data_IF_972373511151
#
_entry.id   IF_972373511151
#
_cell.length_a   1.000
_cell.length_b   1.000
_cell.length_c   1.000
_cell.angle_alpha   90.00
_cell.angle_beta   90.00
_cell.angle_gamma   90.00
#
_symmetry.space_group_name_H-M   'P 1'
#
loop_
_entity.id
_entity.type
_entity.pdbx_description
1 polymer ?
#
# COMPACT_ATOMS: atom_id res chain seq x y z
N UNK A 1 35.57 -4.05 68.50
CA UNK A 1 34.67 -4.47 67.84
C UNK A 1 34.01 -3.29 66.69
N UNK A 2 33.71 -3.68 65.11
CA UNK A 2 34.20 -2.87 64.22
C UNK A 2 33.50 -1.29 64.20
N UNK A 3 33.57 -0.51 63.71
CA UNK A 3 33.12 0.42 63.24
C UNK A 3 33.06 0.68 61.94
N UNK A 4 31.52 0.76 61.58
CA UNK A 4 30.74 0.78 59.89
C UNK A 4 31.04 2.11 59.88
N UNK A 5 31.90 2.11 58.69
CA UNK A 5 31.77 3.27 57.81
C UNK A 5 31.17 2.98 56.49
N UNK A 6 29.45 2.91 56.43
CA UNK A 6 29.04 3.30 55.39
C UNK A 6 29.58 4.14 54.75
N UNK A 7 30.27 3.91 53.59
CA UNK A 7 30.08 5.35 52.15
C UNK A 7 29.25 5.19 52.00
N UNK A 8 28.69 6.11 51.97
CA UNK A 8 27.39 7.22 50.98
C UNK A 8 28.00 7.05 49.87
N UNK A 9 27.67 6.51 48.94
CA UNK A 9 27.48 6.66 47.55
C UNK A 9 26.84 7.93 47.06
N UNK A 10 27.76 8.76 46.97
CA UNK A 10 27.44 10.08 45.90
C UNK A 10 26.53 9.38 44.69
N UNK A 11 25.54 9.18 44.70
CA UNK A 11 24.96 8.77 42.95
C UNK A 11 24.67 10.24 42.68
N UNK A 12 25.45 10.35 41.71
CA UNK A 12 24.83 11.77 40.85
C UNK A 12 23.33 11.37 40.26
N UNK A 13 22.54 12.21 41.30
CA UNK A 13 21.34 12.02 40.37
C UNK A 13 21.23 13.28 39.23
N UNK A 14 20.13 12.61 38.16
CA UNK A 14 19.81 13.16 36.93
C UNK A 14 19.26 14.71 37.68
N UNK A 15 19.81 15.81 37.08
CA UNK A 15 19.17 16.65 37.36
C UNK A 15 17.67 17.40 36.60
N UNK A 16 16.89 18.36 36.67
CA UNK A 16 15.65 18.22 36.05
C UNK A 16 15.75 19.11 34.43
N UNK A 17 17.02 20.20 34.83
CA UNK A 17 17.28 20.51 33.89
C UNK A 17 18.01 20.24 33.11
N UNK A 18 18.84 19.05 32.86
CA UNK A 18 19.29 18.06 32.05
C UNK A 18 18.33 17.64 31.44
N UNK A 19 17.25 16.96 31.56
CA UNK A 19 15.97 16.53 31.11
C UNK A 19 15.41 17.50 30.30
N UNK A 20 15.38 18.38 30.84
CA UNK A 20 14.48 19.71 30.19
C UNK A 20 15.15 20.14 29.03
N UNK A 21 16.05 19.92 29.11
CA UNK A 21 17.33 20.81 27.88
C UNK A 21 17.22 19.83 26.77
N UNK A 22 17.19 18.20 26.70
CA UNK A 22 17.09 17.47 26.19
C UNK A 22 15.38 17.28 25.06
N UNK A 23 14.82 17.60 26.28
CA UNK A 23 13.40 17.50 25.30
C UNK A 23 13.24 18.55 24.59
N UNK A 24 13.84 19.86 24.49
CA UNK A 24 13.60 21.06 24.20
C UNK A 24 14.69 20.91 23.12
N UNK A 25 15.33 20.03 22.29
CA UNK A 25 16.01 20.02 21.48
C UNK A 25 15.54 18.64 20.60
N UNK A 26 14.71 17.75 21.40
CA UNK A 26 14.04 16.74 20.63
C UNK A 26 12.95 17.61 20.12
N UNK A 27 12.29 18.23 20.83
CA UNK A 27 11.04 19.04 20.14
C UNK A 27 11.35 19.96 18.96
N UNK A 28 12.71 20.80 19.31
CA UNK A 28 12.91 21.35 17.59
C UNK A 28 13.20 20.60 16.49
N UNK A 29 14.10 19.56 17.13
CA UNK A 29 14.11 18.70 15.46
C UNK A 29 12.86 17.34 14.70
N UNK A 30 11.58 17.56 15.94
CA UNK A 30 10.59 16.79 15.80
C UNK A 30 9.62 17.45 14.76
N UNK A 31 9.87 18.55 15.06
CA UNK A 31 8.83 19.45 14.39
C UNK A 31 9.47 19.68 12.68
N UNK A 32 10.83 19.53 12.48
CA UNK A 32 10.90 19.77 11.06
C UNK A 32 11.02 18.14 10.52
N UNK A 33 11.33 17.03 11.10
CA UNK A 33 11.31 15.58 11.03
C UNK A 33 9.74 15.41 10.56
N UNK A 34 9.17 15.45 11.34
CA UNK A 34 7.99 14.57 11.00
C UNK A 34 6.70 14.40 10.39
N UNK A 35 7.07 16.49 9.52
CA UNK A 35 5.97 17.05 8.65
C UNK A 35 6.87 15.86 6.99
N UNK A 36 7.95 15.82 7.27
CA UNK A 36 8.79 15.65 6.34
C UNK A 36 8.96 13.73 6.36
N UNK A 37 8.77 12.71 7.35
CA UNK A 37 8.58 12.12 7.49
C UNK A 37 7.02 11.37 7.22
N UNK A 38 6.42 11.96 7.39
CA UNK A 38 5.03 11.56 7.22
C UNK A 38 4.86 11.72 5.64
N UNK A 39 5.64 12.96 4.92
CA UNK A 39 4.83 13.16 3.58
C UNK A 39 6.00 11.55 2.68
N UNK A 40 7.10 11.73 3.37
CA UNK A 40 8.16 10.45 2.78
C UNK A 40 7.38 9.29 2.76
N UNK A 41 6.72 9.14 3.87
CA UNK A 41 5.71 7.34 4.11
C UNK A 41 4.17 7.41 2.85
N UNK A 42 3.85 8.55 3.01
CA UNK A 42 2.55 8.60 1.60
C UNK A 42 3.22 8.43 0.41
N UNK A 43 4.39 9.32 -0.28
CA UNK A 43 4.94 8.92 -1.36
C UNK A 43 5.36 7.66 -1.49
N UNK A 44 5.55 7.17 -0.60
CA UNK A 44 6.21 5.45 -0.57
C UNK A 44 5.37 4.87 -0.61
N UNK A 45 3.97 4.87 0.24
CA UNK A 45 2.89 4.54 -0.17
C UNK A 45 2.71 4.48 -1.79
N UNK A 46 2.03 5.60 -2.52
CA UNK A 46 1.66 5.82 -3.86
C UNK A 46 2.37 4.98 -4.68
N UNK A 47 4.20 5.23 -4.55
CA UNK A 47 5.15 4.01 -5.16
C UNK A 47 4.53 2.53 -4.73
N UNK A 48 4.12 2.06 -3.70
CA UNK A 48 4.22 0.82 -3.34
C UNK A 48 2.98 0.44 -4.02
N UNK A 49 2.18 1.08 -4.17
CA UNK A 49 0.68 0.84 -4.51
C UNK A 49 0.86 0.90 -6.51
N UNK A 50 1.45 1.56 -6.93
CA UNK A 50 1.79 1.52 -8.72
C UNK A 50 2.81 0.59 -8.73
N UNK A 51 3.73 -0.08 -7.65
CA UNK A 51 4.49 -1.31 -8.07
C UNK A 51 3.47 -2.53 -8.01
N UNK A 52 2.91 -2.64 -6.97
CA UNK A 52 1.63 -3.83 -6.88
C UNK A 52 0.88 -3.53 -8.28
N UNK A 53 0.15 -2.57 -9.11
CA UNK A 53 -0.61 -2.61 -9.72
C UNK A 53 0.43 -2.56 -11.12
N UNK A 54 1.40 -3.02 -11.19
CA UNK A 54 2.49 -2.89 -12.46
C UNK A 54 2.41 -4.62 -12.51
N UNK A 55 2.94 -5.18 -11.13
CA UNK A 55 2.65 -6.91 -11.05
C UNK A 55 1.40 -7.50 -10.82
N UNK A 56 0.59 -6.83 -10.63
CA UNK A 56 -1.10 -7.27 -11.16
C UNK A 56 -1.28 -7.25 -12.30
N UNK A 57 -0.79 -6.31 -13.40
CA UNK A 57 -1.37 -6.28 -14.92
C UNK A 57 0.29 -7.09 -15.98
N UNK A 58 1.04 -7.49 -14.77
CA UNK A 58 2.22 -8.20 -15.55
C UNK A 58 1.67 -9.42 -15.45
N UNK A 59 0.94 -10.21 -14.45
CA UNK A 59 0.16 -11.59 -14.26
C UNK A 59 -1.12 -11.22 -15.41
N UNK A 60 -1.64 -10.56 -15.13
CA UNK A 60 -3.10 -10.28 -16.28
C UNK A 60 -2.14 -10.38 -17.68
N UNK A 61 -1.78 -9.69 -17.84
CA UNK A 61 -0.76 -9.53 -19.26
C UNK A 61 -0.02 -10.92 -19.59
N UNK A 62 0.32 -11.86 -18.59
CA UNK A 62 0.46 -13.39 -18.70
C UNK A 62 -0.56 -14.50 -19.04
N UNK A 63 -1.69 -14.11 -18.15
CA UNK A 63 -2.89 -14.86 -18.37
C UNK A 63 -3.43 -14.49 -20.05
N UNK A 64 -3.55 -13.53 -19.87
CA UNK A 64 -4.06 -12.66 -21.75
C UNK A 64 -3.26 -13.40 -22.62
N UNK A 65 -2.00 -13.68 -22.51
CA UNK A 65 -1.23 -13.80 -23.60
C UNK A 65 -1.35 -15.93 -23.92
N UNK A 66 -2.06 -15.97 -22.41
CA UNK A 66 -1.97 -17.99 -21.99
C UNK A 66 -3.40 -18.54 -22.61
N UNK A 67 -4.10 -17.42 -23.00
CA UNK A 67 -5.83 -17.15 -23.70
C UNK A 67 -6.59 -17.52 -21.98
N UNK A 68 -5.89 -17.55 -21.15
CA UNK A 68 -6.92 -17.51 -19.29
C UNK A 68 -7.54 -16.54 -18.95
N UNK A 69 -7.21 -15.27 -19.85
CA UNK A 69 -8.02 -14.30 -19.24
C UNK A 69 -9.28 -14.18 -20.32
N UNK A 70 -10.47 -13.69 -19.89
CA UNK A 70 -11.78 -13.57 -20.81
C UNK A 70 -11.54 -12.11 -21.16
N UNK A 71 -11.73 -11.81 -22.46
CA UNK A 71 -11.91 -10.34 -23.27
C UNK A 71 -12.94 -9.67 -23.63
N UNK A 72 -13.15 -8.75 -23.33
CA UNK A 72 -15.32 -8.60 -23.43
C UNK A 72 -15.21 -8.33 -24.85
N UNK A 73 -16.02 -8.96 -25.28
CA UNK A 73 -16.35 -8.60 -27.08
C UNK A 73 -16.40 -7.03 -27.57
N UNK A 74 -16.82 -6.34 -26.65
CA UNK A 74 -17.05 -4.80 -26.45
C UNK A 74 -16.51 -4.38 -25.60
N UNK A 75 -16.61 -3.25 -25.23
CA UNK A 75 -16.45 -2.42 -24.52
C UNK A 75 -14.98 -2.53 -23.29
N UNK A 76 -15.36 -2.12 -21.90
CA UNK A 76 -14.50 -2.95 -20.91
C UNK A 76 -14.81 -3.47 -20.16
N UNK A 77 -14.67 -4.75 -19.38
CA UNK A 77 -14.57 -5.28 -18.38
C UNK A 77 -14.14 -4.70 -17.03
N UNK A 78 -14.62 -4.40 -16.10
CA UNK A 78 -13.61 -4.13 -14.83
C UNK A 78 -13.97 -5.28 -13.39
N UNK A 79 -13.38 -5.66 -13.16
CA UNK A 79 -13.29 -6.58 -11.98
C UNK A 79 -12.24 -6.18 -10.88
N UNK A 80 -12.61 -6.85 -9.39
CA UNK A 80 -12.04 -6.78 -8.18
C UNK A 80 -11.22 -7.62 -8.40
N UNK A 81 -9.70 -7.64 -7.82
CA UNK A 81 -8.71 -8.48 -7.33
C UNK A 81 -9.11 -8.83 -5.98
N UNK A 82 -9.80 -9.95 -6.16
CA UNK A 82 -10.14 -10.89 -4.47
C UNK A 82 -9.50 -12.38 -4.15
N UNK A 83 -9.42 -12.83 -3.66
CA UNK A 83 -8.93 -14.26 -3.17
C UNK A 83 -9.34 -15.11 -3.29
N UNK A 84 -10.82 -15.10 -3.50
CA UNK A 84 -11.92 -16.05 -3.44
C UNK A 84 -12.65 -16.05 -4.85
N UNK A 85 -12.03 -17.46 -5.48
CA UNK A 85 -12.84 -17.99 -6.69
C UNK A 85 -14.15 -18.30 -6.85
N UNK A 86 -14.72 -18.65 -5.28
CA UNK A 86 -15.94 -19.06 -4.82
C UNK A 86 -17.12 -18.01 -4.42
N UNK A 87 -16.36 -17.14 -4.31
CA UNK A 87 -17.60 -15.40 -3.89
C UNK A 87 -18.47 -15.64 -5.55
N UNK A 88 -19.62 -16.76 -5.51
CA UNK A 88 -20.57 -16.16 -6.25
C UNK A 88 -21.51 -15.39 -5.72
N UNK A 89 -20.66 -13.57 -5.83
CA UNK A 89 -21.97 -12.22 -5.70
C UNK A 89 -22.64 -12.34 -7.35
N UNK A 90 -24.02 -12.53 -6.36
CA UNK A 90 -24.97 -12.80 -7.12
C UNK A 90 -25.44 -11.73 -8.29
N UNK A 91 -24.56 -10.61 -8.17
CA UNK A 91 -24.79 -8.92 -8.54
C UNK A 91 -23.83 -8.67 -9.07
N UNK A 92 -22.51 -9.73 -9.52
CA UNK A 92 -21.62 -9.39 -10.45
C UNK A 92 -21.91 -10.53 -11.98
N UNK A 93 -21.96 -9.62 -12.66
CA UNK A 93 -21.65 -10.82 -13.83
C UNK A 93 -20.36 -11.12 -13.90
N UNK A 94 -19.50 -12.46 -13.57
CA UNK A 94 -18.68 -12.96 -13.16
C UNK A 94 -17.71 -12.91 -14.38
N UNK A 95 -17.05 -11.36 -13.96
CA UNK A 95 -15.74 -11.47 -15.28
C UNK A 95 -14.59 -12.36 -13.86
N UNK A 96 -14.81 -13.15 -14.57
CA UNK A 96 -13.58 -14.18 -13.81
C UNK A 96 -11.63 -13.86 -13.76
N UNK A 97 -11.83 -12.49 -14.65
CA UNK A 97 -10.68 -12.21 -14.78
C UNK A 97 -9.70 -11.55 -13.29
N UNK A 98 -10.69 -11.42 -12.34
CA UNK A 98 -10.42 -10.87 -11.04
C UNK A 98 -9.40 -11.64 -9.96
N UNK A 99 -10.68 -12.92 -10.39
CA UNK A 99 -9.92 -14.42 -9.85
C UNK A 99 -8.78 -14.94 -10.28
N UNK A 100 -8.94 -15.14 -11.73
CA UNK A 100 -8.18 -15.31 -12.41
C UNK A 100 -6.37 -15.26 -12.35
N UNK A 101 -6.77 -13.47 -11.84
CA UNK A 101 -5.87 -13.19 -11.36
C UNK A 101 -5.05 -13.25 -10.41
N UNK A 102 -5.88 -13.24 -9.67
CA UNK A 102 -5.42 -13.10 -7.57
C UNK A 102 -4.85 -14.91 -7.97
N UNK A 103 -5.29 -15.60 -8.43
CA UNK A 103 -5.08 -17.13 -8.33
C UNK A 103 -3.40 -17.31 -8.84
N UNK A 104 -3.24 -16.52 -10.17
CA UNK A 104 -1.82 -15.91 -10.44
C UNK A 104 -0.54 -15.34 -9.38
N UNK A 105 -1.45 -14.50 -8.39
CA UNK A 105 -0.62 -13.75 -7.50
C UNK A 105 -0.06 -14.48 -5.81
N UNK A 106 1.03 -14.19 -5.68
CA UNK A 106 1.43 -14.73 -4.41
C UNK A 106 0.70 -14.32 -3.21
N UNK A 107 0.53 -12.87 -3.22
CA UNK A 107 -0.51 -12.53 -2.47
C UNK A 107 -1.53 -11.52 -3.22
N UNK A 108 -2.65 -11.08 -2.52
CA UNK A 108 -3.41 -9.69 -3.30
C UNK A 108 -3.12 -8.85 -2.55
N UNK A 109 -2.26 -7.45 -3.56
CA UNK A 109 -2.12 -6.50 -2.45
C UNK A 109 -3.15 -5.53 -2.25
N UNK A 110 -2.98 -4.94 -1.46
CA UNK A 110 -4.37 -4.00 -0.71
C UNK A 110 -3.42 -2.09 -1.08
N UNK A 111 -4.26 -1.53 -1.35
CA UNK A 111 -3.35 -0.28 -1.44
C UNK A 111 -3.35 0.55 -0.10
N UNK A 112 -1.84 1.03 -0.03
CA UNK A 112 -1.61 1.46 0.89
C UNK A 112 -1.66 3.58 0.90
N UNK A 113 -1.93 3.58 -0.03
CA UNK A 113 -2.49 5.14 -0.66
C UNK A 113 -4.15 5.74 -0.17
N UNK A 114 -4.58 4.70 -0.46
CA UNK A 114 -6.45 4.81 -0.36
C UNK A 114 -6.71 4.12 1.31
N UNK A 115 -7.45 4.60 1.98
CA UNK A 115 -7.72 3.72 3.03
C UNK A 115 -8.66 2.60 2.53
N UNK A 116 -9.01 1.73 2.62
CA UNK A 116 -9.56 0.61 2.51
C UNK A 116 -9.40 0.15 0.91
N UNK A 117 -8.40 0.85 0.19
CA UNK A 117 -8.40 0.80 -1.34
C UNK A 117 -7.43 -0.56 -1.91
N UNK A 118 -8.93 -0.86 -2.74
CA UNK A 118 -9.12 -2.29 -3.42
C UNK A 118 -8.57 -2.35 -4.61
N UNK A 119 -7.85 -2.96 -5.50
CA UNK A 119 -7.30 -3.08 -6.66
C UNK A 119 -8.38 -3.57 -7.50
N UNK A 120 -8.01 -3.14 -8.69
CA UNK A 120 -9.15 -2.90 -10.01
C UNK A 120 -8.82 -3.78 -10.74
N UNK A 121 -9.22 -4.74 -11.91
CA UNK A 121 -8.51 -4.82 -13.35
C UNK A 121 -9.64 -4.25 -14.43
N UNK A 122 -8.69 -3.60 -15.54
CA UNK A 122 -10.23 -3.75 -16.85
C UNK A 122 -9.56 -3.76 -17.93
N UNK A 123 -10.01 -4.81 -18.22
CA UNK A 123 -9.70 -5.44 -18.93
C UNK A 123 -10.41 -5.16 -20.71
N UNK A 124 -9.95 -4.24 -22.14
CA UNK A 124 -11.09 -3.53 -23.21
C UNK A 124 -10.71 -4.37 -23.98
N UNK A 125 -11.25 -4.58 -24.86
CA UNK A 125 -11.69 -5.75 -26.31
C UNK A 125 -10.72 -4.93 -27.27
N UNK A 126 -9.90 -4.32 -26.79
CA UNK A 126 -8.44 -4.05 -27.54
C UNK A 126 -7.43 -4.76 -27.14
N UNK A 127 -7.64 -5.64 -26.11
CA UNK A 127 -6.54 -6.30 -24.98
C UNK A 127 -5.65 -4.68 -24.51
N UNK A 128 -5.92 -3.95 -23.95
CA UNK A 128 -5.36 -2.71 -22.86
C UNK A 128 -6.05 -3.39 -21.71
N UNK A 129 -5.07 -3.26 -20.94
CA UNK A 129 -5.08 -3.51 -19.20
C UNK A 129 -4.80 -2.54 -18.82
N UNK A 130 -6.04 -1.95 -17.84
CA UNK A 130 -5.71 -0.40 -16.97
C UNK A 130 -5.96 -1.54 -15.52
N UNK A 131 -5.04 -1.25 -14.35
CA UNK A 131 -5.15 -1.59 -13.08
C UNK A 131 -5.61 -0.21 -12.20
N UNK A 132 -6.57 -0.04 -11.10
CA UNK A 132 -7.13 1.26 -10.61
C UNK A 132 -7.11 0.69 -9.34
N UNK A 133 -7.33 1.86 -8.69
CA UNK A 133 -7.65 1.67 -6.78
C UNK A 133 -9.06 2.06 -6.88
N UNK A 134 -9.60 1.36 -6.24
CA UNK A 134 -11.20 1.37 -6.13
C UNK A 134 -11.58 1.41 -7.80
N UNK A 135 -12.88 0.81 -7.71
CA UNK A 135 -13.69 0.73 -8.90
C UNK A 135 -13.76 2.28 -9.40
N UNK A 136 -13.74 2.51 -10.51
CA UNK A 136 -13.13 3.77 -11.69
C UNK A 136 -12.59 4.51 -11.09
N UNK A 137 -11.63 4.16 -10.08
CA UNK A 137 -10.89 5.31 -9.28
C UNK A 137 -9.64 5.71 -9.91
N UNK A 138 -8.86 5.59 -8.64
CA UNK A 138 -7.31 6.32 -9.42
C UNK A 138 -6.90 5.22 -10.19
N UNK A 139 -6.02 5.64 -11.39
CA UNK A 139 -5.58 4.63 -12.30
C UNK A 139 -4.02 4.34 -11.65
N UNK A 140 -3.47 3.36 -11.50
CA UNK A 140 -1.94 3.37 -10.91
C UNK A 140 -1.54 1.85 -12.56
N UNK A 141 -2.14 1.63 -13.47
CA UNK A 141 -1.37 1.44 -14.59
C UNK A 141 -2.66 1.66 -15.79
N UNK A 142 -1.79 1.86 -16.77
CA UNK A 142 -0.30 1.77 -17.15
C UNK A 142 0.27 3.07 -17.37
N UNK A 143 -0.51 4.50 -17.36
CA UNK A 143 0.88 5.61 -16.87
C UNK A 143 -0.53 5.97 -15.03
N UNK A 144 0.48 6.06 -13.92
CA UNK A 144 -0.24 6.75 -12.73
C UNK A 144 -1.20 7.79 -13.09
N UNK A 145 -2.59 7.62 -12.73
CA UNK A 145 -2.60 9.32 -12.92
C UNK A 145 -3.13 9.60 -11.55
N UNK A 146 -3.36 10.96 -11.45
CA UNK A 146 -4.24 11.85 -10.21
C UNK A 146 -3.52 12.07 -9.43
N UNK A 147 -3.86 11.39 -7.62
CA UNK A 147 -3.30 11.49 -6.40
C UNK A 147 -2.12 10.23 -6.13
N UNK A 148 -1.95 9.94 -7.45
CA UNK A 148 -0.82 8.96 -7.12
C UNK A 148 0.76 9.60 -7.63
N UNK A 149 0.46 10.98 -8.53
CA UNK A 149 2.08 11.28 -8.67
C UNK A 149 2.33 12.87 -8.11
N UNK A 150 1.17 13.31 -7.47
CA UNK A 150 1.96 14.64 -6.67
C UNK A 150 1.99 14.32 -5.38
#
# INVERSE_FOLDING_TARGET
MLNNLKKKRKGKGFTLIELIIVIAIIAIIATIAIPKLLNSRDQANRKSDIANAKTIANTASSLLANDELDVPATGVASSRVVENPNAEDPDTNVYTNGNDIAVGLQSIPTSKSVEDGEFWIEVSADNSIRILINDGGIEAYPTPAGALID
#
